data_IF_594049660124
#
_entry.id   IF_594049660124
#
_cell.length_a   1.000
_cell.length_b   1.000
_cell.length_c   1.000
_cell.angle_alpha   90.00
_cell.angle_beta   90.00
_cell.angle_gamma   90.00
#
_symmetry.space_group_name_H-M   'P 1'
#
loop_
_entity.id
_entity.type
_entity.pdbx_description
1 polymer ?
#
# COMPACT_ATOMS: atom_id res chain seq x y z
N UNK A 1 14.01 -2.41 14.00
CA UNK A 1 13.79 -3.23 14.74
C UNK A 1 12.83 -2.71 15.90
N UNK A 2 11.64 -2.27 15.68
CA UNK A 2 10.47 -1.50 16.96
C UNK A 2 9.65 -2.98 16.83
N UNK A 3 9.34 -3.20 18.25
CA UNK A 3 8.54 -3.91 18.90
C UNK A 3 7.52 -3.92 18.52
N UNK A 4 6.53 -4.65 18.29
CA UNK A 4 4.90 -4.09 18.50
C UNK A 4 4.27 -3.29 19.95
N UNK A 5 4.84 -3.85 21.04
CA UNK A 5 4.89 -2.84 22.20
C UNK A 5 5.76 -1.79 22.07
N UNK A 6 6.93 -1.27 21.64
CA UNK A 6 7.54 0.00 21.52
C UNK A 6 6.65 0.72 20.83
N UNK A 7 6.12 0.18 19.70
CA UNK A 7 5.02 0.95 19.13
C UNK A 7 3.65 1.14 19.00
N UNK A 8 3.03 0.41 20.21
CA UNK A 8 1.95 1.11 21.05
C UNK A 8 2.10 2.18 22.23
N UNK A 9 3.15 1.80 22.92
CA UNK A 9 3.63 2.58 23.98
C UNK A 9 3.66 4.27 23.45
N UNK A 10 4.06 4.70 22.15
CA UNK A 10 4.72 5.50 21.69
C UNK A 10 3.16 6.25 20.58
N UNK A 11 2.71 5.39 20.14
CA UNK A 11 1.30 5.79 19.60
C UNK A 11 0.14 6.32 21.03
N UNK A 12 0.37 5.63 22.10
CA UNK A 12 -0.19 6.09 23.35
C UNK A 12 0.07 7.17 24.32
N UNK A 13 1.57 7.37 24.01
CA UNK A 13 2.24 8.72 24.67
C UNK A 13 2.59 10.10 24.44
N UNK A 14 2.55 9.67 22.64
CA UNK A 14 2.53 11.46 22.02
C UNK A 14 1.09 12.09 22.46
N UNK A 15 0.05 11.54 22.20
CA UNK A 15 -1.23 12.41 22.33
C UNK A 15 -1.30 12.57 23.99
N UNK A 16 -0.55 11.62 24.60
CA UNK A 16 -0.71 12.09 26.15
C UNK A 16 0.17 13.10 26.58
N UNK A 17 1.44 13.06 25.51
CA UNK A 17 2.37 14.21 26.00
C UNK A 17 1.36 15.28 25.53
N UNK A 18 0.76 15.55 24.59
CA UNK A 18 0.05 17.16 24.04
C UNK A 18 -1.14 17.10 24.92
N UNK A 19 -1.52 16.13 25.49
CA UNK A 19 -2.40 16.48 26.83
C UNK A 19 -2.36 16.75 27.80
N UNK A 20 -0.62 16.55 28.25
CA UNK A 20 0.13 17.36 29.59
C UNK A 20 0.40 18.40 28.85
N UNK A 21 0.39 18.77 27.81
CA UNK A 21 0.36 20.18 27.42
C UNK A 21 -0.58 20.91 27.61
N UNK A 22 -1.66 20.91 27.41
CA UNK A 22 -2.98 21.81 27.47
C UNK A 22 -3.37 22.14 28.83
N UNK A 23 -2.53 21.67 30.35
CA UNK A 23 -3.05 22.20 31.38
C UNK A 23 -2.26 23.60 31.73
N UNK A 24 -1.15 23.65 30.85
CA UNK A 24 -0.58 25.12 31.35
C UNK A 24 -1.37 26.65 30.03
N UNK A 25 -1.70 25.56 28.96
CA UNK A 25 -2.41 26.34 27.70
C UNK A 25 -3.98 26.74 28.09
N UNK A 26 -4.68 25.40 29.37
CA UNK A 26 -6.02 26.04 29.40
C UNK A 26 -5.81 27.43 30.78
N UNK A 27 -5.12 27.34 31.85
CA UNK A 27 -4.72 28.43 32.16
C UNK A 27 -4.31 30.26 31.77
N UNK A 28 -4.00 29.62 30.75
CA UNK A 28 -2.89 31.26 29.66
C UNK A 28 -4.28 31.91 28.84
N UNK A 29 -4.99 31.15 28.37
CA UNK A 29 -6.17 31.13 26.96
C UNK A 29 -7.17 29.95 26.59
N UNK A 30 -8.08 30.38 27.69
CA UNK A 30 -9.34 29.30 27.14
C UNK A 30 -9.92 29.26 25.71
N UNK A 31 -9.71 30.14 24.61
CA UNK A 31 -10.17 30.07 23.37
C UNK A 31 -9.33 29.50 23.33
N UNK A 32 -8.45 28.80 22.89
CA UNK A 32 -7.68 28.47 22.50
C UNK A 32 -7.90 26.56 22.66
N UNK A 33 -8.43 26.22 23.72
CA UNK A 33 -8.29 24.69 24.06
C UNK A 33 -9.53 23.79 22.77
N UNK A 34 -10.55 24.29 22.49
CA UNK A 34 -11.07 23.30 21.28
C UNK A 34 -10.25 22.89 20.30
N UNK A 35 -9.13 24.04 19.79
CA UNK A 35 -8.40 23.74 18.85
C UNK A 35 -7.16 22.70 19.02
N UNK A 36 -6.86 23.12 20.08
CA UNK A 36 -5.76 22.22 20.69
C UNK A 36 -6.68 20.77 21.04
N UNK A 37 -7.31 20.79 21.32
CA UNK A 37 -8.48 18.79 21.43
C UNK A 37 -8.49 18.72 19.98
N UNK A 38 -8.76 18.82 19.16
CA UNK A 38 -9.26 18.91 17.88
C UNK A 38 -8.04 18.39 17.12
N UNK A 39 -6.53 19.23 17.21
CA UNK A 39 -5.18 18.41 17.08
C UNK A 39 -4.92 17.63 17.46
N UNK A 40 -5.07 17.25 19.16
CA UNK A 40 -4.78 15.86 19.07
C UNK A 40 -5.83 14.57 19.36
N UNK A 41 -6.99 15.05 18.97
CA UNK A 41 -7.84 14.04 18.22
C UNK A 41 -7.11 13.68 16.48
N UNK A 42 -6.67 14.79 15.92
CA UNK A 42 -6.30 14.39 13.93
C UNK A 42 -5.06 13.65 14.28
N UNK A 43 -4.53 14.12 15.41
CA UNK A 43 -2.67 13.36 15.36
C UNK A 43 -2.89 11.42 15.90
N UNK A 44 -4.03 11.88 17.08
CA UNK A 44 -4.14 10.34 17.29
C UNK A 44 -4.91 9.80 15.81
N UNK A 45 -5.72 10.04 15.34
CA UNK A 45 -6.27 8.98 13.79
C UNK A 45 -5.63 9.20 13.09
N UNK A 46 -4.41 9.94 12.64
CA UNK A 46 -3.45 9.99 11.96
C UNK A 46 -1.94 9.07 12.49
N UNK A 47 -1.94 8.68 13.42
CA UNK A 47 -1.04 7.96 13.96
C UNK A 47 -1.81 6.10 13.95
N UNK A 48 -2.73 6.26 14.08
CA UNK A 48 -3.98 5.33 14.37
C UNK A 48 -3.83 4.19 12.59
N UNK A 49 -4.10 5.41 11.54
CA UNK A 49 -3.99 4.85 10.43
C UNK A 49 -2.40 4.74 9.41
N UNK A 50 -1.35 5.27 10.16
CA UNK A 50 0.17 4.79 9.74
C UNK A 50 -0.03 3.52 9.73
N UNK A 51 -0.21 2.56 10.86
CA UNK A 51 -0.14 1.32 10.96
C UNK A 51 -0.87 0.46 10.37
N UNK A 52 -2.12 0.72 9.87
CA UNK A 52 -2.63 0.37 8.68
C UNK A 52 -2.31 0.34 7.09
N UNK A 53 -1.53 1.71 7.02
CA UNK A 53 -0.85 2.31 6.25
C UNK A 53 0.38 1.46 5.68
N UNK A 54 1.29 1.14 6.65
CA UNK A 54 2.42 0.41 6.59
C UNK A 54 2.16 -1.20 6.11
N UNK A 55 1.30 -1.88 7.16
CA UNK A 55 0.87 -3.16 6.55
C UNK A 55 -0.17 -3.72 5.32
N UNK A 56 -0.68 -2.34 4.76
CA UNK A 56 -1.03 -2.54 3.58
C UNK A 56 0.13 -2.02 2.58
N UNK A 57 0.93 -1.14 2.36
CA UNK A 57 2.31 -0.64 1.66
C UNK A 57 2.98 -2.38 1.65
N UNK A 58 3.26 -2.77 2.81
CA UNK A 58 3.99 -4.62 2.90
C UNK A 58 3.30 -5.23 2.21
N UNK A 59 1.73 -5.56 2.02
CA UNK A 59 0.98 -6.47 1.37
C UNK A 59 0.77 -6.47 0.17
N UNK A 60 0.33 -4.88 -0.69
CA UNK A 60 0.83 -4.18 -2.16
C UNK A 60 2.50 -4.78 -1.92
N UNK A 61 3.38 -4.90 -1.66
CA UNK A 61 4.48 -5.49 -1.77
C UNK A 61 4.31 -6.76 -2.44
N UNK A 62 3.94 -7.77 -1.77
CA UNK A 62 3.77 -9.13 -1.73
C UNK A 62 2.98 -9.36 -2.54
N UNK A 63 1.89 -8.78 -3.12
CA UNK A 63 0.78 -9.08 -4.36
C UNK A 63 1.69 -8.43 -5.66
N UNK A 64 2.66 -7.24 -5.63
CA UNK A 64 3.06 -6.76 -6.97
C UNK A 64 4.24 -8.06 -7.34
N UNK A 65 4.66 -8.89 -6.30
CA UNK A 65 5.53 -10.45 -7.11
C UNK A 65 4.51 -11.01 -7.30
N UNK A 66 3.29 -11.60 -6.64
CA UNK A 66 2.36 -12.77 -6.80
C UNK A 66 2.36 -13.43 -8.42
N UNK A 67 2.03 -12.34 -9.31
CA UNK A 67 2.35 -12.85 -11.26
C UNK A 67 3.45 -13.38 -11.05
N UNK A 68 4.57 -12.94 -10.36
CA UNK A 68 5.99 -13.60 -11.03
C UNK A 68 5.52 -14.90 -10.27
N UNK A 69 5.59 -15.30 -9.22
CA UNK A 69 5.31 -16.68 -8.44
C UNK A 69 4.87 -17.79 -9.06
N UNK A 70 3.39 -17.06 -9.36
CA UNK A 70 2.22 -17.91 -10.07
C UNK A 70 3.13 -18.72 -11.57
N UNK A 71 4.05 -17.43 -12.02
CA UNK A 71 4.63 -17.98 -13.55
C UNK A 71 5.58 -19.23 -13.27
N UNK A 72 6.44 -18.64 -12.17
CA UNK A 72 7.24 -19.51 -11.50
C UNK A 72 7.35 -21.19 -11.12
N UNK A 73 5.62 -20.86 -10.41
CA UNK A 73 4.86 -22.59 -10.12
C UNK A 73 4.74 -23.17 -11.51
N UNK A 74 3.63 -22.33 -12.41
CA UNK A 74 3.36 -22.95 -13.63
C UNK A 74 4.94 -23.49 -14.36
N UNK A 75 5.60 -23.21 -14.19
CA UNK A 75 7.17 -23.69 -15.20
C UNK A 75 7.71 -24.40 -14.32
N UNK A 76 8.01 -24.54 -13.18
CA UNK A 76 8.25 -25.52 -12.17
C UNK A 76 7.66 -27.12 -12.44
N UNK A 77 6.34 -26.74 -12.25
CA UNK A 77 5.23 -28.16 -12.31
C UNK A 77 5.86 -28.41 -14.03
N UNK A 78 6.23 -28.14 -14.45
CA UNK A 78 6.22 -28.43 -15.65
C UNK A 78 8.04 -29.72 -15.70
N UNK A 79 8.68 -29.09 -14.59
CA UNK A 79 9.65 -30.72 -14.04
C UNK A 79 9.58 -31.26 -13.06
N UNK A 80 8.82 -30.63 -11.88
CA UNK A 80 8.57 -31.67 -10.76
C UNK A 80 7.23 -31.23 -10.40
N UNK A 81 6.24 -32.30 -9.58
CA UNK A 81 5.56 -32.03 -8.83
C UNK A 81 5.84 -31.87 -7.00
N UNK A 82 7.05 -31.80 -6.81
CA UNK A 82 7.07 -30.89 -5.35
C UNK A 82 6.90 -29.78 -5.19
N UNK A 83 6.18 -29.67 -4.75
CA UNK A 83 5.78 -28.16 -3.55
C UNK A 83 6.61 -27.36 -2.85
N UNK A 84 6.76 -28.53 -2.02
CA UNK A 84 8.07 -27.57 -1.12
C UNK A 84 9.30 -27.14 -2.10
N UNK A 85 10.06 -27.71 -2.98
CA UNK A 85 10.66 -27.49 -3.94
C UNK A 85 10.74 -26.38 -4.97
N UNK A 86 9.74 -26.48 -5.50
CA UNK A 86 9.09 -24.98 -5.58
C UNK A 86 9.19 -23.55 -5.03
N UNK A 87 8.59 -23.97 -3.64
CA UNK A 87 8.58 -22.95 -2.98
C UNK A 87 9.97 -22.50 -2.24
N UNK A 88 10.92 -23.47 -2.02
CA UNK A 88 12.52 -22.79 -2.23
C UNK A 88 13.18 -22.48 -3.25
N UNK A 89 12.79 -22.63 -4.43
CA UNK A 89 13.92 -21.90 -5.59
C UNK A 89 13.06 -21.35 -5.26
N UNK A 90 11.90 -20.20 -5.63
CA UNK A 90 11.25 -19.13 -5.68
C UNK A 90 11.78 -18.06 -4.53
N UNK A 91 11.98 -18.47 -3.52
CA UNK A 91 12.34 -18.26 -2.49
C UNK A 91 13.70 -17.24 -2.70
N UNK A 92 14.85 -17.69 -3.19
CA UNK A 92 15.74 -17.25 -3.72
C UNK A 92 15.99 -16.10 -4.23
N UNK A 93 14.49 -15.52 -4.97
CA UNK A 93 14.04 -14.90 -5.88
C UNK A 93 13.02 -13.49 -5.65
N UNK A 94 12.46 -13.96 -4.13
CA UNK A 94 11.77 -13.54 -3.43
C UNK A 94 11.84 -12.24 -3.18
N UNK A 95 11.37 -10.94 -3.16
CA UNK A 95 11.42 -9.72 -1.91
C UNK A 95 11.71 -10.35 -0.61
N UNK A 96 12.18 -9.65 0.26
CA UNK A 96 12.70 -9.48 1.54
C UNK A 96 11.45 -9.73 2.39
N UNK A 97 10.52 -9.02 2.14
CA UNK A 97 9.00 -9.14 2.89
C UNK A 97 8.32 -10.57 2.50
N UNK A 98 8.07 -10.77 1.17
CA UNK A 98 7.65 -12.26 0.63
C UNK A 98 8.38 -13.60 1.03
N UNK A 99 9.75 -13.15 1.18
CA UNK A 99 10.81 -14.57 1.73
C UNK A 99 10.39 -14.77 2.82
N UNK A 100 10.37 -13.82 3.78
CA UNK A 100 10.11 -14.35 5.41
C UNK A 100 8.73 -15.08 5.57
N UNK A 101 7.90 -14.77 4.64
CA UNK A 101 6.62 -15.37 4.64
C UNK A 101 6.89 -17.13 4.25
N UNK A 102 7.64 -17.17 2.99
CA UNK A 102 7.92 -18.40 2.26
C UNK A 102 9.12 -19.26 3.22
N UNK A 103 9.77 -18.22 4.26
CA UNK A 103 10.67 -19.17 5.22
C UNK A 103 9.91 -19.65 6.55
N UNK A 104 8.81 -18.83 6.39
CA UNK A 104 7.97 -19.51 7.92
C UNK A 104 7.20 -20.78 6.95
N UNK A 105 6.35 -20.36 5.51
CA UNK A 105 5.93 -21.69 5.40
C UNK A 105 6.74 -22.72 4.98
N UNK A 106 8.03 -22.50 4.31
CA UNK A 106 8.60 -23.47 4.23
C UNK A 106 9.23 -24.68 6.03
N UNK A 107 9.20 -24.00 6.69
CA UNK A 107 9.29 -24.73 7.99
C UNK A 107 8.05 -25.18 8.72
N UNK A 108 7.09 -24.48 8.47
CA UNK A 108 5.79 -25.40 8.70
C UNK A 108 5.65 -26.64 7.74
N UNK A 109 5.87 -25.94 6.65
CA UNK A 109 6.12 -27.73 6.19
C UNK A 109 7.12 -28.56 6.32
N UNK A 110 8.05 -28.56 6.43
CA UNK A 110 8.69 -29.34 7.46
C UNK A 110 8.41 -29.99 8.42
N UNK A 111 7.66 -29.15 9.19
CA UNK A 111 7.54 -29.35 10.70
C UNK A 111 5.96 -30.26 10.66
N UNK A 112 5.44 -29.96 9.53
CA UNK A 112 3.41 -30.22 9.76
C UNK A 112 3.36 -30.86 8.40
N UNK A 113 1.99 -30.96 8.08
CA UNK A 113 1.29 -31.35 7.08
C UNK A 113 1.52 -30.50 6.20
N UNK A 114 1.78 -30.53 4.60
CA UNK A 114 1.80 -29.62 3.98
C UNK A 114 0.30 -28.68 3.69
N UNK A 115 -0.56 -29.73 3.75
CA UNK A 115 -1.98 -28.92 3.80
C UNK A 115 -2.10 -28.01 4.75
N UNK A 116 -1.78 -28.39 5.62
CA UNK A 116 -1.98 -27.36 7.11
C UNK A 116 -1.08 -26.29 6.97
N UNK A 117 -0.13 -26.25 6.66
CA UNK A 117 1.00 -25.27 6.65
C UNK A 117 0.17 -24.01 5.69
N UNK A 118 -0.19 -25.01 4.42
CA UNK A 118 -0.66 -24.00 3.34
C UNK A 118 -1.85 -23.10 3.97
N UNK A 119 -2.83 -23.89 4.43
CA UNK A 119 -4.15 -23.62 5.17
C UNK A 119 -3.56 -22.23 5.96
N UNK A 120 -2.55 -22.47 6.89
CA UNK A 120 -2.00 -20.90 7.54
C UNK A 120 -1.39 -20.15 7.89
N UNK A 121 -1.08 -20.44 6.06
CA UNK A 121 0.09 -19.37 5.67
C UNK A 121 -1.51 -18.53 4.71
N UNK A 122 -2.27 -19.22 4.10
CA UNK A 122 -3.44 -17.83 3.58
C UNK A 122 -3.85 -17.65 4.61
N UNK A 123 -4.79 -17.90 5.76
CA UNK A 123 -5.11 -17.03 6.98
C UNK A 123 -3.85 -15.95 7.42
N UNK A 124 -2.59 -15.98 7.42
CA UNK A 124 -1.63 -14.95 8.06
C UNK A 124 -1.93 -14.13 6.92
N UNK A 125 -1.91 -14.47 5.74
CA UNK A 125 -1.56 -13.42 4.37
C UNK A 125 -3.11 -12.81 4.22
N UNK A 126 -4.22 -13.31 4.51
CA UNK A 126 -5.68 -12.60 4.41
C UNK A 126 -5.92 -11.92 2.39
N UNK A 127 -5.11 -12.14 1.66
CA UNK A 127 -5.37 -12.12 0.20
C UNK A 127 -5.88 -12.97 -0.59
N UNK A 128 -6.66 -12.19 -1.31
CA UNK A 128 -7.55 -13.89 -2.11
C UNK A 128 -6.91 -13.76 -2.83
N UNK A 129 -5.78 -13.66 -3.77
CA UNK A 129 -4.83 -14.02 -4.63
C UNK A 129 -4.31 -15.06 -4.07
N UNK A 130 -3.95 -14.92 -2.91
CA UNK A 130 -2.92 -16.23 -2.26
C UNK A 130 -4.07 -16.98 -1.75
N UNK A 131 -5.03 -16.90 -1.86
CA UNK A 131 -6.19 -18.09 -1.50
C UNK A 131 -6.49 -18.93 -2.58
N UNK A 132 -6.47 -18.36 -3.54
CA UNK A 132 -6.23 -19.11 -5.24
C UNK A 132 -5.30 -19.80 -5.65
N UNK A 133 -4.11 -19.09 -5.13
CA UNK A 133 -2.55 -19.80 -5.17
C UNK A 133 -2.49 -21.25 -4.15
N UNK A 134 -3.13 -20.82 -2.82
CA UNK A 134 -3.00 -21.93 -1.61
C UNK A 134 -4.14 -23.39 -2.12
N UNK A 135 -5.25 -22.65 -2.86
CA UNK A 135 -6.23 -23.94 -3.44
C UNK A 135 -5.67 -24.83 -4.61
N UNK A 136 -4.69 -24.04 -5.79
CA UNK A 136 -3.96 -24.45 -7.09
C UNK A 136 -2.77 -25.98 -6.29
N UNK A 137 -2.31 -24.96 -5.24
CA UNK A 137 -1.19 -25.93 -4.77
C UNK A 137 -1.91 -27.41 -3.59
N UNK A 138 -2.70 -26.75 -3.08
CA UNK A 138 -3.35 -27.84 -2.43
C UNK A 138 -3.83 -29.09 -3.10
N UNK A 139 -4.69 -28.85 -4.11
CA UNK A 139 -4.95 -29.30 -5.78
C UNK A 139 -3.66 -30.39 -6.04
N UNK A 140 -2.34 -29.75 -6.04
CA UNK A 140 -1.54 -30.55 -6.40
C UNK A 140 -1.25 -31.74 -5.57
N UNK A 141 -1.27 -31.40 -4.29
CA UNK A 141 -0.98 -32.27 -3.02
C UNK A 141 -1.70 -33.59 -3.13
N UNK A 142 -3.40 -33.26 -3.55
CA UNK A 142 -3.72 -34.09 -3.71
C UNK A 142 -4.08 -35.10 -4.90
N UNK A 143 -3.35 -34.90 -5.93
CA UNK A 143 -2.98 -35.78 -7.46
C UNK A 143 -3.59 -34.81 -8.23
N UNK A 144 -4.29 -33.69 -8.09
CA UNK A 144 -4.71 -32.68 -9.56
C UNK A 144 -3.55 -32.25 -10.30
N UNK A 145 -3.87 -32.31 -11.47
CA UNK A 145 -3.43 -31.43 -12.59
C UNK A 145 -3.15 -30.09 -12.47
N UNK A 146 -2.39 -29.50 -11.58
CA UNK A 146 -2.81 -28.21 -11.26
C UNK A 146 -1.86 -27.31 -12.50
N UNK A 147 -1.13 -27.62 -13.46
CA UNK A 147 -0.55 -26.74 -14.84
C UNK A 147 -1.61 -25.95 -15.37
N UNK A 148 -2.74 -26.48 -15.51
CA UNK A 148 -4.09 -25.95 -16.77
C UNK A 148 -4.67 -24.97 -15.64
N UNK A 149 -4.78 -25.14 -13.86
CA UNK A 149 -5.15 -24.27 -13.10
C UNK A 149 -4.09 -22.85 -12.96
N UNK A 150 -2.86 -22.91 -13.13
CA UNK A 150 -1.67 -22.12 -12.37
C UNK A 150 -1.01 -21.32 -13.97
N UNK A 151 -1.64 -22.07 -15.24
CA UNK A 151 -1.63 -21.08 -16.22
C UNK A 151 -2.77 -20.27 -16.32
N UNK A 152 -3.93 -20.37 -16.38
CA UNK A 152 -5.05 -19.73 -15.91
C UNK A 152 -4.96 -18.77 -15.28
N UNK A 153 -4.06 -18.96 -13.89
CA UNK A 153 -4.39 -18.52 -12.85
C UNK A 153 -3.58 -17.13 -13.67
N UNK A 154 -2.11 -17.89 -13.87
CA UNK A 154 -1.10 -16.61 -14.36
C UNK A 154 -1.36 -15.56 -15.55
N UNK A 155 -2.77 -16.10 -16.52
CA UNK A 155 -3.00 -15.22 -16.94
C UNK A 155 -4.05 -14.19 -16.81
N UNK A 156 -4.98 -14.33 -15.84
CA UNK A 156 -5.54 -13.40 -15.18
C UNK A 156 -5.28 -12.78 -13.96
N UNK A 157 -3.79 -12.89 -13.60
CA UNK A 157 -2.75 -12.21 -12.52
C UNK A 157 -2.22 -11.06 -13.85
N UNK A 158 -1.85 -11.63 -14.87
CA UNK A 158 -1.42 -10.73 -15.59
C UNK A 158 -2.32 -9.62 -16.38
N UNK A 159 -4.11 -9.80 -16.57
CA UNK A 159 -4.36 -9.15 -17.42
C UNK A 159 -4.81 -7.93 -16.13
N UNK A 160 -4.76 -8.58 -14.66
CA UNK A 160 -5.07 -7.33 -13.47
C UNK A 160 -3.68 -6.67 -13.23
N UNK A 161 -2.61 -6.69 -13.84
CA UNK A 161 -1.89 -6.03 -13.25
C UNK A 161 -1.54 -5.04 -14.43
N UNK A 162 -1.87 -5.50 -15.76
CA UNK A 162 -2.36 -4.32 -17.27
C UNK A 162 -3.60 -3.40 -16.55
N UNK A 163 -4.52 -3.68 -16.03
CA UNK A 163 -5.33 -3.15 -15.51
C UNK A 163 -4.88 -1.96 -14.39
N UNK A 164 -4.07 -2.67 -13.75
CA UNK A 164 -3.58 -1.58 -12.68
C UNK A 164 -3.18 -0.18 -13.20
N UNK A 165 -1.70 -0.81 -14.19
CA UNK A 165 -1.20 0.02 -14.62
C UNK A 165 -1.60 0.63 -15.84
N UNK A 166 -3.14 0.73 -16.41
CA UNK A 166 -3.96 1.18 -17.65
C UNK A 166 -4.39 2.69 -16.51
N UNK A 167 -4.91 1.74 -15.37
CA UNK A 167 -5.26 2.97 -14.17
C UNK A 167 -4.68 3.99 -13.93
N UNK A 168 -3.25 3.40 -13.53
CA UNK A 168 -2.48 4.67 -12.93
C UNK A 168 -1.76 5.53 -13.89
N UNK A 169 -1.86 4.97 -15.47
CA UNK A 169 -1.24 6.09 -16.37
C UNK A 169 -2.32 6.71 -16.41
N UNK A 170 -4.04 6.37 -16.31
CA UNK A 170 -5.19 7.30 -16.38
C UNK A 170 -5.13 8.60 -15.41
N UNK A 171 -4.51 8.44 -14.25
CA UNK A 171 -4.40 9.46 -12.90
C UNK A 171 -3.60 10.24 -13.33
N UNK A 172 -2.54 10.27 -14.39
CA UNK A 172 -1.40 11.31 -14.64
C UNK A 172 -1.94 12.55 -15.50
N UNK A 173 -2.79 12.46 -16.92
CA UNK A 173 -3.53 13.35 -17.38
C UNK A 173 -4.30 14.35 -16.58
N UNK A 174 -4.65 14.47 -16.24
CA UNK A 174 -5.42 14.96 -15.26
C UNK A 174 -4.67 15.97 -14.03
N UNK A 175 -3.70 15.91 -14.08
CA UNK A 175 -2.96 16.35 -13.21
C UNK A 175 -2.19 17.44 -13.75
N UNK A 176 -1.93 17.40 -14.86
CA UNK A 176 -1.12 18.07 -16.14
C UNK A 176 -2.39 19.46 -16.50
N UNK A 177 -3.59 18.52 -16.46
CA UNK A 177 -4.08 19.53 -16.89
C UNK A 177 -5.03 20.35 -15.99
N UNK A 178 -4.71 20.04 -14.73
CA UNK A 178 -4.84 21.10 -14.22
C UNK A 178 -3.58 22.52 -13.74
N UNK A 179 -2.51 21.79 -13.87
CA UNK A 179 -1.32 22.97 -13.78
C UNK A 179 -0.78 23.99 -14.95
N UNK A 180 -2.01 23.37 -15.86
CA UNK A 180 -1.80 23.89 -17.37
C UNK A 180 -3.10 25.09 -17.49
N UNK A 181 -4.11 24.57 -16.37
CA UNK A 181 -4.90 25.46 -16.69
C UNK A 181 -4.83 26.61 -15.05
N UNK A 182 -4.05 26.29 -14.23
CA UNK A 182 -3.31 26.83 -13.31
C UNK A 182 -2.75 28.53 -13.93
N UNK A 183 -1.32 27.63 -14.81
CA UNK A 183 -0.92 28.60 -15.34
C UNK A 183 -1.71 29.53 -16.57
N UNK A 184 -2.73 29.43 -16.94
CA UNK A 184 -3.01 29.85 -17.74
C UNK A 184 -4.21 30.90 -16.56
N UNK A 185 -4.63 30.73 -15.95
CA UNK A 185 -5.27 31.81 -14.78
C UNK A 185 -4.44 32.93 -14.34
N UNK A 186 -3.05 32.97 -14.03
CA UNK A 186 -1.57 33.38 -13.51
C UNK A 186 -1.76 34.05 -14.90
N UNK A 187 -1.25 33.98 -16.03
CA UNK A 187 -1.61 34.77 -16.95
C UNK A 187 -2.61 35.91 -17.41
N UNK A 188 -3.88 35.31 -17.45
CA UNK A 188 -4.78 36.50 -17.38
C UNK A 188 -4.95 37.25 -16.30
N UNK A 189 -4.81 37.06 -14.76
CA UNK A 189 -4.47 37.66 -13.93
C UNK A 189 -3.33 39.04 -14.38
N UNK A 190 -2.00 38.71 -14.38
CA UNK A 190 -1.12 39.65 -14.87
C UNK A 190 -1.58 40.49 -16.10
N UNK A 191 -2.56 39.86 -17.11
CA UNK A 191 -2.91 40.70 -17.77
C UNK A 191 -3.90 41.46 -17.46
N UNK A 192 -4.61 41.71 -16.83
CA UNK A 192 -5.77 42.29 -15.95
C UNK A 192 -5.02 43.57 -15.09
N UNK A 193 -4.23 42.83 -14.35
CA UNK A 193 -3.18 44.00 -13.22
C UNK A 193 -2.65 45.29 -14.32
N UNK A 194 -1.82 44.55 -15.62
CA UNK A 194 -1.33 45.29 -16.44
C UNK A 194 -2.64 46.28 -16.85
N UNK A 195 -3.52 45.98 -17.30
CA UNK A 195 -5.00 46.81 -17.97
C UNK A 195 -5.60 47.91 -16.60
N UNK A 196 -5.58 47.29 -15.54
CA UNK A 196 -6.01 48.43 -14.78
C UNK A 196 -5.12 49.11 -14.28
N UNK A 197 -3.75 48.81 -14.30
CA UNK A 197 -2.35 49.83 -14.05
C UNK A 197 -2.58 51.14 -15.43
N UNK A 198 -2.52 50.33 -16.45
CA UNK A 198 -3.02 51.49 -17.71
C UNK A 198 -4.25 52.50 -17.72
N UNK A 199 -5.01 52.06 -16.95
CA UNK A 199 -6.39 53.16 -16.92
C UNK A 199 -5.97 54.23 -15.66
N UNK A 200 -5.51 53.57 -14.89
CA UNK A 200 -5.04 54.30 -13.38
C UNK A 200 -4.12 55.58 -14.02
N UNK A 201 -3.06 55.21 -15.03
CA UNK A 201 -2.04 55.76 -15.46
C UNK A 201 -2.79 56.94 -16.01
N UNK A 202 -3.19 56.86 -17.00
CA UNK A 202 -4.57 57.56 -17.79
C UNK A 202 -5.24 58.78 -17.35
N UNK A 203 -5.99 57.92 -16.92
CA UNK A 203 -6.70 58.89 -15.45
C UNK A 203 -6.03 59.98 -14.97
N UNK A 204 -4.99 59.56 -14.71
CA UNK A 204 -3.98 60.53 -13.81
C UNK A 204 -3.36 61.63 -14.60
N UNK A 205 -3.33 61.45 -15.71
CA UNK A 205 -2.91 62.17 -16.93
C UNK A 205 -4.01 63.16 -17.26
N UNK A 206 -5.15 62.83 -17.05
CA UNK A 206 -6.25 63.88 -17.63
C UNK A 206 -6.65 64.93 -16.42
N UNK A 207 -6.07 64.57 -15.04
CA UNK A 207 -6.40 65.78 -14.11
C UNK A 207 -4.72 66.46 -13.55
#
# INVERSE_FOLDING_TARGET
DMTPEVYTAYTVLKPCLILLGIIPCLLILPILTPLVVVLALLTYFKESRRADELCKARMELVEGELPRFVATIHQELAASRDVLRILENYKKHAGPDFARELDVLTADMRSSSYEAALIRFEARMGSAIISDIVRGLVGILRGDDGRMYFQMLSHDLKALELQRLKAKAAKIPPKIRVFSFLMLMCFMLTYIVIIVYQIINSLGSLF
#
